data_IF_461851475778
#
_entry.id   IF_461851475778
#
_cell.length_a   1.000
_cell.length_b   1.000
_cell.length_c   1.000
_cell.angle_alpha   90.00
_cell.angle_beta   90.00
_cell.angle_gamma   90.00
#
_symmetry.space_group_name_H-M   'P 1'
#
loop_
_entity.id
_entity.type
_entity.pdbx_description
1 polymer ?
#
# COMPACT_ATOMS: atom_id res chain seq x y z
N UNK A 1 -38.48 3.62 42.99
CA UNK A 1 -38.00 4.37 41.41
C UNK A 1 -37.43 4.80 41.08
N UNK A 2 -36.88 5.83 41.31
CA UNK A 2 -36.04 6.57 40.61
C UNK A 2 -34.74 5.51 39.86
N UNK A 3 -34.41 4.38 41.34
CA UNK A 3 -33.60 3.66 40.71
C UNK A 3 -33.51 2.92 39.62
N UNK A 4 -34.77 2.73 38.79
CA UNK A 4 -34.54 1.68 38.01
C UNK A 4 -33.88 2.78 37.10
N UNK A 5 -34.69 4.02 37.00
CA UNK A 5 -34.14 4.87 35.79
C UNK A 5 -32.42 4.68 35.39
N UNK A 6 -31.90 4.26 36.62
CA UNK A 6 -30.34 4.34 36.32
C UNK A 6 -30.16 3.40 35.70
N UNK A 7 -30.47 2.21 35.61
CA UNK A 7 -30.29 1.16 34.75
C UNK A 7 -30.37 1.35 33.36
N UNK A 8 -31.28 2.27 33.16
CA UNK A 8 -31.11 2.54 31.79
C UNK A 8 -30.17 3.15 31.39
N UNK A 9 -29.45 3.79 31.93
CA UNK A 9 -28.45 4.29 31.49
C UNK A 9 -27.28 3.18 31.01
N UNK A 10 -27.20 2.53 31.81
CA UNK A 10 -26.22 1.23 31.49
C UNK A 10 -26.37 0.82 30.48
N UNK A 11 -27.05 0.32 29.43
CA UNK A 11 -27.47 -0.36 28.32
C UNK A 11 -27.56 1.00 27.57
N UNK A 12 -27.55 1.52 27.85
CA UNK A 12 -26.89 2.97 26.36
C UNK A 12 -25.83 2.35 26.17
N UNK A 13 -24.99 2.26 27.07
CA UNK A 13 -23.70 2.60 27.50
C UNK A 13 -22.78 1.13 26.69
N UNK A 14 -23.65 0.02 26.00
CA UNK A 14 -23.37 -0.71 25.62
C UNK A 14 -23.38 -0.64 24.12
N UNK A 15 -24.60 0.01 23.42
CA UNK A 15 -24.36 0.16 22.40
C UNK A 15 -23.48 0.45 21.51
N UNK A 16 -22.92 1.47 22.12
CA UNK A 16 -21.51 1.83 21.66
C UNK A 16 -20.73 1.14 21.07
N UNK A 17 -20.60 0.18 21.86
CA UNK A 17 -19.82 -0.60 21.85
C UNK A 17 -19.66 -1.13 20.55
N UNK A 18 -20.73 -1.56 19.90
CA UNK A 18 -21.15 -2.41 18.80
C UNK A 18 -20.49 -1.45 17.66
N UNK A 19 -20.85 -0.22 17.76
CA UNK A 19 -20.21 0.26 16.95
C UNK A 19 -18.65 0.05 16.06
N UNK A 20 -17.96 0.18 17.25
CA UNK A 20 -17.05 -0.31 16.55
C UNK A 20 -16.24 -0.69 15.86
N UNK A 21 -16.94 -1.65 15.90
CA UNK A 21 -16.55 -3.14 15.24
C UNK A 21 -16.49 -2.37 13.84
N UNK A 22 -17.24 -1.67 13.29
CA UNK A 22 -17.41 -1.86 11.96
C UNK A 22 -16.23 -0.61 11.83
N UNK A 23 -16.39 0.32 12.21
CA UNK A 23 -15.57 1.11 12.11
C UNK A 23 -13.56 0.68 12.13
N UNK A 24 -13.61 -0.33 12.48
CA UNK A 24 -12.26 -0.85 12.33
C UNK A 24 -12.10 -1.12 10.32
N UNK A 25 -13.18 -1.45 10.08
CA UNK A 25 -12.97 -2.01 8.82
C UNK A 25 -12.58 -0.62 8.17
N UNK A 26 -12.87 0.50 8.03
CA UNK A 26 -12.71 1.62 7.29
C UNK A 26 -11.08 1.77 7.00
N UNK A 27 -10.41 0.88 8.16
CA UNK A 27 -8.78 1.34 7.84
C UNK A 27 -8.37 0.79 6.82
N UNK A 28 -9.63 -0.10 5.69
CA UNK A 28 -8.66 -0.63 4.76
C UNK A 28 -8.54 0.35 3.79
N UNK A 29 -8.46 1.86 3.85
CA UNK A 29 -8.47 2.38 3.18
C UNK A 29 -6.64 2.24 2.58
N UNK A 30 -6.19 2.42 1.29
CA UNK A 30 -5.06 2.10 0.42
C UNK A 30 -4.46 3.44 0.92
N UNK A 31 -2.83 4.22 1.35
CA UNK A 31 -2.03 4.50 1.76
C UNK A 31 -1.57 5.03 -0.01
N UNK A 32 -1.99 5.74 -0.96
CA UNK A 32 -1.47 6.39 -2.06
C UNK A 32 -0.47 7.04 -1.95
N UNK A 33 0.74 7.00 -2.47
CA UNK A 33 2.02 7.85 -2.43
C UNK A 33 1.68 8.38 -3.73
N UNK A 34 1.81 10.21 -3.49
CA UNK A 34 1.76 11.07 -4.77
C UNK A 34 2.76 12.17 -4.65
N UNK A 35 3.57 12.20 -5.79
CA UNK A 35 4.54 13.13 -6.45
C UNK A 35 4.11 14.00 -7.08
N UNK A 36 4.45 15.86 -6.64
CA UNK A 36 4.00 16.85 -7.41
C UNK A 36 4.92 16.81 -8.92
N UNK A 37 5.99 16.38 -8.94
CA UNK A 37 6.40 16.19 -10.66
C UNK A 37 7.15 14.75 -10.94
N UNK A 38 6.90 14.97 -12.27
CA UNK A 38 7.16 13.36 -12.54
C UNK A 38 8.67 13.06 -12.05
N UNK A 39 8.96 11.49 -12.10
CA UNK A 39 9.93 10.77 -11.83
C UNK A 39 11.15 11.04 -12.95
N UNK A 40 12.75 11.21 -12.32
CA UNK A 40 13.20 11.22 -13.53
C UNK A 40 13.56 9.67 -14.43
N UNK A 41 14.42 10.06 -15.31
CA UNK A 41 14.65 8.47 -16.09
C UNK A 41 15.02 7.53 -15.55
N UNK A 42 14.33 6.69 -15.70
CA UNK A 42 14.94 4.96 -15.01
C UNK A 42 16.51 4.89 -15.45
N UNK A 43 17.17 4.37 -14.32
CA UNK A 43 18.28 4.23 -14.25
C UNK A 43 18.43 3.14 -14.90
N UNK A 44 19.47 2.76 -15.65
CA UNK A 44 19.95 1.50 -16.05
C UNK A 44 20.84 0.82 -15.45
N UNK A 45 19.97 -0.82 -15.03
CA UNK A 45 20.77 -1.56 -14.40
C UNK A 45 21.07 -2.77 -14.95
N UNK A 46 22.01 -3.18 -15.01
CA UNK A 46 22.75 -4.62 -15.38
C UNK A 46 21.30 -5.47 -14.65
N UNK A 47 20.35 -6.18 -15.58
CA UNK A 47 19.44 -7.61 -14.69
C UNK A 47 19.92 -8.50 -14.51
N UNK A 48 20.47 -9.02 -13.36
CA UNK A 48 21.67 -10.49 -12.92
C UNK A 48 20.72 -11.48 -13.97
N UNK A 49 21.52 -12.64 -14.28
CA UNK A 49 21.55 -13.70 -14.64
C UNK A 49 20.43 -14.15 -13.64
N UNK A 50 19.44 -15.49 -14.94
CA UNK A 50 18.46 -15.72 -13.97
C UNK A 50 18.35 -16.81 -12.58
N UNK A 51 17.93 -16.49 -11.75
CA UNK A 51 17.99 -16.89 -10.49
C UNK A 51 16.85 -18.19 -10.31
N UNK A 52 17.02 -19.77 -10.24
CA UNK A 52 15.75 -20.64 -10.07
C UNK A 52 15.58 -20.45 -8.45
N UNK A 53 13.96 -19.99 -8.61
CA UNK A 53 12.78 -19.85 -7.78
C UNK A 53 12.84 -18.66 -7.22
N UNK A 54 13.55 -17.25 -7.87
CA UNK A 54 13.52 -16.06 -7.68
C UNK A 54 12.99 -15.29 -8.77
N UNK A 55 12.58 -14.19 -8.41
CA UNK A 55 12.29 -13.13 -9.97
C UNK A 55 12.90 -11.53 -9.69
N UNK A 56 13.34 -11.04 -10.76
CA UNK A 56 13.87 -9.99 -10.25
C UNK A 56 13.02 -8.66 -10.59
N UNK A 57 12.97 -7.74 -9.16
CA UNK A 57 12.04 -6.99 -9.31
C UNK A 57 12.90 -5.48 -9.46
N UNK A 58 13.08 -4.88 -10.71
CA UNK A 58 13.85 -3.60 -11.27
C UNK A 58 13.74 -2.55 -10.33
N UNK A 59 15.04 -2.20 -10.71
CA UNK A 59 15.08 -0.58 -9.40
C UNK A 59 13.88 0.45 -9.99
N UNK A 60 13.38 1.01 -8.66
CA UNK A 60 12.40 2.12 -9.25
C UNK A 60 12.84 2.93 -8.18
N UNK A 61 12.42 4.42 -8.57
CA UNK A 61 12.29 5.81 -8.33
C UNK A 61 11.18 5.69 -6.83
N UNK A 62 11.54 6.27 -5.85
CA UNK A 62 10.46 5.90 -4.86
C UNK A 62 10.49 7.46 -4.08
N UNK A 63 9.65 8.19 -3.73
CA UNK A 63 9.16 9.59 -3.41
C UNK A 63 9.66 9.19 -1.77
N UNK A 64 10.43 10.47 -1.03
CA UNK A 64 10.69 9.96 -0.41
C UNK A 64 11.09 11.99 0.31
N UNK A 65 10.63 11.83 1.19
CA UNK A 65 11.05 13.06 1.89
C UNK A 65 10.97 14.45 0.92
N UNK A 66 10.21 14.74 -0.11
CA UNK A 66 9.95 15.62 -1.21
C UNK A 66 10.65 15.79 -2.22
N UNK A 67 11.49 13.94 -2.74
CA UNK A 67 12.20 14.11 -4.02
C UNK A 67 12.51 13.02 -4.30
N UNK A 68 12.78 12.19 -5.28
CA UNK A 68 12.96 11.10 -5.67
C UNK A 68 14.29 10.69 -4.80
N UNK A 69 14.17 8.88 -5.12
CA UNK A 69 15.48 8.84 -4.48
C UNK A 69 15.47 7.19 -5.39
N UNK A 70 16.57 6.67 -5.59
CA UNK A 70 16.59 5.50 -6.25
C UNK A 70 16.85 4.36 -5.38
N UNK A 71 16.00 3.46 -5.71
CA UNK A 71 16.18 2.01 -4.91
C UNK A 71 16.28 1.12 -6.05
N UNK A 72 17.23 0.34 -5.93
CA UNK A 72 18.18 -0.85 -7.09
C UNK A 72 17.13 -1.61 -6.59
N UNK A 73 17.21 -2.45 -8.12
CA UNK A 73 16.50 -3.74 -8.22
C UNK A 73 16.88 -4.98 -7.11
N UNK A 74 16.37 -5.78 -7.10
CA UNK A 74 16.47 -6.79 -5.90
C UNK A 74 15.65 -7.80 -6.21
N UNK A 75 15.88 -9.21 -6.01
CA UNK A 75 15.29 -10.77 -6.11
C UNK A 75 14.73 -10.75 -5.11
N UNK A 76 13.22 -11.50 -5.68
CA UNK A 76 11.97 -12.13 -4.62
C UNK A 76 11.84 -13.21 -4.85
N UNK A 77 11.35 -13.82 -4.02
CA UNK A 77 10.49 -15.51 -3.92
C UNK A 77 9.44 -15.42 -4.93
N UNK A 78 9.83 -16.58 -5.88
CA UNK A 78 8.69 -16.66 -6.96
C UNK A 78 6.97 -17.28 -6.09
N UNK A 79 6.20 -16.57 -6.82
CA UNK A 79 4.92 -17.18 -6.06
C UNK A 79 4.20 -18.35 -7.05
N UNK A 80 4.10 -18.67 -6.76
CA UNK A 80 3.72 -20.35 -7.53
C UNK A 80 2.04 -19.39 -8.27
N UNK A 81 2.21 -20.06 -9.78
CA UNK A 81 0.82 -19.77 -10.17
C UNK A 81 1.07 -18.19 -10.77
N UNK A 82 1.57 -17.51 -9.80
CA UNK A 82 1.73 -16.12 -9.92
C UNK A 82 2.70 -15.09 -11.18
N UNK A 83 2.64 -14.12 -11.61
CA UNK A 83 3.47 -13.55 -12.34
C UNK A 83 3.46 -12.03 -11.53
N UNK A 84 4.68 -11.50 -11.49
CA UNK A 84 5.30 -10.29 -11.04
C UNK A 84 4.77 -9.74 -11.99
N UNK A 85 4.49 -8.17 -11.29
CA UNK A 85 4.04 -7.07 -12.00
C UNK A 85 4.55 -5.79 -11.49
N UNK A 86 5.47 -5.15 -12.25
CA UNK A 86 6.55 -4.40 -11.25
C UNK A 86 5.78 -2.95 -11.07
N UNK A 87 6.14 -2.20 -9.91
CA UNK A 87 5.23 -0.78 -9.96
C UNK A 87 5.99 0.06 -10.52
N UNK A 88 5.04 1.16 -10.93
CA UNK A 88 5.53 2.53 -11.60
C UNK A 88 4.61 3.25 -11.31
N UNK A 89 5.33 4.42 -11.93
CA UNK A 89 4.86 5.71 -11.69
C UNK A 89 3.55 6.19 -12.74
N UNK A 90 2.62 6.34 -12.34
CA UNK A 90 1.29 6.90 -13.18
C UNK A 90 0.84 8.40 -13.02
N UNK A 91 0.83 9.04 -14.32
CA UNK A 91 0.19 10.50 -14.09
C UNK A 91 -1.09 10.34 -13.46
N UNK A 92 -1.56 11.45 -12.83
CA UNK A 92 -2.34 11.85 -12.21
C UNK A 92 -3.20 13.18 -12.07
N UNK A 93 -3.72 13.56 -13.02
CA UNK A 93 -3.84 15.09 -12.90
C UNK A 93 -2.50 15.93 -13.29
N UNK A 94 -2.09 16.70 -12.55
CA UNK A 94 -1.04 17.66 -12.51
C UNK A 94 -0.12 16.95 -11.81
N UNK A 95 -0.38 15.78 -10.96
CA UNK A 95 0.67 14.66 -10.32
C UNK A 95 0.69 13.75 -10.45
N UNK A 96 1.99 12.75 -9.85
CA UNK A 96 1.95 11.48 -9.94
C UNK A 96 1.82 10.43 -9.32
N UNK A 97 1.31 9.58 -9.34
CA UNK A 97 1.05 8.64 -8.38
C UNK A 97 1.88 7.44 -8.58
N UNK A 98 2.23 6.52 -7.43
CA UNK A 98 2.37 5.47 -7.34
C UNK A 98 1.60 4.18 -7.62
N UNK A 99 1.91 3.21 -8.50
CA UNK A 99 1.57 2.28 -8.47
C UNK A 99 2.00 1.09 -8.03
N UNK A 100 2.04 0.39 -7.29
CA UNK A 100 2.93 -0.69 -6.23
C UNK A 100 2.75 -2.15 -7.18
N UNK A 101 4.12 -2.34 -7.04
CA UNK A 101 4.10 -3.94 -7.55
C UNK A 101 3.15 -5.07 -7.01
N UNK A 102 2.87 -6.08 -7.70
CA UNK A 102 2.23 -7.09 -7.50
C UNK A 102 1.79 -8.17 -8.53
N UNK A 103 1.68 -9.42 -7.81
CA UNK A 103 1.41 -10.48 -8.33
C UNK A 103 -0.45 -10.70 -9.13
N UNK A 104 -0.06 -11.05 -10.16
CA UNK A 104 -1.22 -11.69 -11.48
C UNK A 104 -1.28 -13.16 -11.42
N UNK A 105 -2.08 -13.46 -11.51
CA UNK A 105 -2.23 -14.95 -12.31
C UNK A 105 -2.42 -14.90 -13.20
#
# INVERSE_FOLDING_TARGET
>A
MKTSTRLLLAQLVLTCAGTFAAAASASAAEVVIVAPNAPPPVRYEAVPAPRTGYVWDRGHWRWHRGRYVWVPGHWQRVRMGYHWRPGHWARRGPNWAWVPGHWVR
#
